data_IF_315451840881
#
_entry.id   IF_315451840881
#
_cell.length_a   1.000
_cell.length_b   1.000
_cell.length_c   1.000
_cell.angle_alpha   90.00
_cell.angle_beta   90.00
_cell.angle_gamma   90.00
#
_symmetry.space_group_name_H-M   'P 1'
#
loop_
_entity.id
_entity.type
_entity.pdbx_description
1 polymer ?
#
# COMPACT_ATOMS: atom_id res chain seq x y z
N UNK A 1 -9.78 25.01 40.80
CA UNK A 1 -10.76 24.83 39.52
C UNK A 1 -11.04 23.60 38.77
N UNK A 2 -11.72 22.78 39.68
CA UNK A 2 -11.50 21.38 38.34
C UNK A 2 -12.92 21.00 37.43
N UNK A 3 -12.65 21.23 36.19
CA UNK A 3 -13.50 20.24 35.48
C UNK A 3 -12.97 19.32 34.67
N UNK A 4 -13.32 17.92 35.34
CA UNK A 4 -13.35 16.55 34.42
C UNK A 4 -14.41 16.23 33.50
N UNK A 5 -13.73 16.09 31.93
CA UNK A 5 -14.47 15.56 30.91
C UNK A 5 -14.62 14.19 30.97
N UNK A 6 -15.45 13.41 30.97
CA UNK A 6 -16.05 12.09 31.23
C UNK A 6 -16.37 12.01 29.55
N UNK A 7 -15.38 10.84 29.12
CA UNK A 7 -15.42 10.08 27.65
C UNK A 7 -15.92 9.30 27.96
N UNK A 8 -17.37 9.21 27.14
CA UNK A 8 -18.38 8.01 27.13
C UNK A 8 -18.07 7.22 25.57
N UNK A 9 -17.66 6.02 26.32
CA UNK A 9 -17.30 4.69 25.07
C UNK A 9 -19.19 4.46 24.39
N UNK A 10 -19.38 4.87 23.31
CA UNK A 10 -20.70 3.94 23.00
C UNK A 10 -20.00 2.50 22.15
N UNK A 11 -20.07 1.78 22.43
CA UNK A 11 -19.73 0.50 21.98
C UNK A 11 -21.39 0.23 20.73
N UNK A 12 -21.15 -0.17 19.82
CA UNK A 12 -22.44 -0.75 19.27
C UNK A 12 -21.98 -2.05 18.15
N UNK A 13 -22.40 -2.78 19.04
CA UNK A 13 -23.00 -4.08 18.40
C UNK A 13 -24.25 -4.59 17.25
N UNK A 14 -24.01 -4.84 16.27
CA UNK A 14 -25.24 -5.17 15.58
C UNK A 14 -25.01 -6.83 15.23
N UNK A 15 -26.28 -7.27 14.96
CA UNK A 15 -26.22 -8.65 15.32
C UNK A 15 -26.30 -9.59 13.96
N UNK A 16 -25.93 -10.64 13.82
CA UNK A 16 -26.10 -12.33 13.42
C UNK A 16 -27.84 -11.87 12.65
N UNK A 17 -27.06 -12.29 10.87
CA UNK A 17 -28.17 -13.40 10.55
C UNK A 17 -27.50 -14.54 10.14
N UNK A 18 -28.42 -15.72 10.50
CA UNK A 18 -27.79 -17.15 10.54
C UNK A 18 -28.33 -17.84 8.47
N UNK A 19 -28.20 -18.22 7.94
CA UNK A 19 -28.44 -19.81 7.49
C UNK A 19 -27.88 -20.19 5.81
N UNK A 20 -27.16 -21.71 6.12
CA UNK A 20 -27.00 -22.76 5.45
C UNK A 20 -25.98 -22.30 4.53
N UNK A 21 -25.48 -23.74 4.08
CA UNK A 21 -25.81 -25.25 4.30
C UNK A 21 -25.22 -25.51 3.44
N UNK A 22 -24.36 -26.35 4.54
CA UNK A 22 -23.68 -27.71 4.08
C UNK A 22 -22.77 -28.00 2.31
N UNK A 23 -21.77 -28.88 2.67
CA UNK A 23 -21.13 -30.21 2.04
C UNK A 23 -20.01 -30.27 2.03
N UNK A 24 -19.25 -31.18 3.01
CA UNK A 24 -18.12 -31.77 3.04
C UNK A 24 -17.72 -33.41 1.84
N UNK A 25 -17.21 -32.80 1.13
CA UNK A 25 -17.27 -34.28 -0.09
C UNK A 25 -15.58 -34.43 -0.11
N UNK A 26 -15.57 -35.72 0.97
CA UNK A 26 -13.91 -36.55 0.98
C UNK A 26 -14.34 -37.55 -0.37
N UNK A 27 -13.52 -37.30 -1.05
CA UNK A 27 -12.86 -38.07 -2.53
C UNK A 27 -12.02 -38.71 -2.51
N UNK A 28 -11.71 -39.97 -1.81
CA UNK A 28 -10.26 -40.86 -2.06
C UNK A 28 -10.03 -40.61 -3.96
N UNK A 29 -8.97 -41.18 -3.79
CA UNK A 29 -8.34 -42.13 -5.20
C UNK A 29 -8.15 -42.05 -6.58
N UNK A 30 -7.26 -42.20 -7.18
CA UNK A 30 -6.73 -42.32 -8.17
C UNK A 30 -6.98 -42.31 -9.92
N UNK A 31 -5.88 -42.45 -10.14
CA UNK A 31 -5.73 -42.52 -11.71
C UNK A 31 -5.67 -41.56 -12.71
N UNK A 32 -4.38 -40.93 -13.21
CA UNK A 32 -3.71 -40.99 -14.65
C UNK A 32 -4.71 -41.98 -15.25
N UNK A 33 -4.89 -40.65 -16.31
CA UNK A 33 -4.68 -41.19 -17.66
C UNK A 33 -5.13 -39.51 -18.95
N UNK A 34 -4.40 -39.31 -19.77
CA UNK A 34 -4.24 -39.60 -21.10
C UNK A 34 -6.05 -38.49 -22.03
N UNK A 35 -5.41 -37.65 -22.29
CA UNK A 35 -6.89 -37.73 -23.33
C UNK A 35 -6.05 -37.70 -24.83
N UNK A 36 -7.38 -38.92 -25.44
CA UNK A 36 -7.39 -38.75 -26.98
C UNK A 36 -8.18 -39.19 -27.47
N UNK A 37 -8.75 -38.24 -28.85
CA UNK A 37 -9.27 -37.77 -29.55
C UNK A 37 -11.40 -38.35 -29.35
N UNK A 38 -12.25 -37.37 -30.23
CA UNK A 38 -13.05 -37.32 -31.03
C UNK A 38 -14.68 -37.70 -31.03
N UNK A 39 -15.16 -37.15 -31.65
CA UNK A 39 -15.50 -36.11 -32.37
C UNK A 39 -17.23 -35.84 -32.46
N UNK A 40 -17.51 -34.37 -32.44
CA UNK A 40 -18.30 -34.14 -33.72
C UNK A 40 -19.22 -32.67 -33.31
N UNK A 41 -18.82 -31.57 -34.50
CA UNK A 41 -19.92 -30.90 -35.04
C UNK A 41 -20.59 -30.18 -34.49
N UNK A 42 -20.92 -28.77 -34.34
CA UNK A 42 -20.45 -27.89 -34.99
C UNK A 42 -21.26 -26.60 -34.90
N UNK A 43 -20.89 -25.15 -34.79
CA UNK A 43 -20.91 -24.06 -34.61
C UNK A 43 -21.38 -23.17 -33.46
N UNK A 44 -21.01 -22.82 -33.01
CA UNK A 44 -21.23 -21.08 -32.88
C UNK A 44 -20.11 -19.82 -31.96
N UNK A 45 -19.09 -19.55 -32.82
CA UNK A 45 -18.19 -18.90 -32.27
C UNK A 45 -19.11 -17.85 -31.40
N UNK A 46 -17.97 -17.14 -30.41
CA UNK A 46 -18.08 -16.05 -29.77
C UNK A 46 -16.65 -16.05 -29.16
N UNK A 47 -15.39 -16.18 -29.73
CA UNK A 47 -14.81 -15.69 -29.20
C UNK A 47 -14.27 -14.12 -28.26
N UNK A 48 -14.84 -14.07 -27.63
CA UNK A 48 -14.42 -13.44 -26.09
C UNK A 48 -13.23 -13.40 -24.91
N UNK A 49 -12.11 -12.86 -26.19
CA UNK A 49 -10.89 -13.19 -25.42
C UNK A 49 -10.79 -12.31 -23.99
N UNK A 50 -10.90 -13.84 -23.18
CA UNK A 50 -10.84 -12.75 -21.79
C UNK A 50 -9.37 -12.94 -21.49
N UNK A 51 -9.67 -11.40 -21.26
CA UNK A 51 -7.90 -10.77 -20.68
C UNK A 51 -8.31 -10.71 -19.60
N UNK A 52 -7.32 -12.05 -19.48
CA UNK A 52 -6.61 -12.08 -18.36
C UNK A 52 -5.86 -11.31 -18.02
N UNK A 53 -6.53 -10.40 -17.13
CA UNK A 53 -5.58 -9.51 -16.25
C UNK A 53 -4.97 -9.95 -15.10
N UNK A 54 -3.63 -10.44 -15.53
CA UNK A 54 -2.77 -10.91 -14.63
C UNK A 54 -2.21 -9.84 -13.76
N UNK A 55 -3.20 -9.82 -12.37
CA UNK A 55 -2.69 -9.07 -11.44
C UNK A 55 -1.32 -9.38 -10.73
N UNK A 56 -0.53 -8.19 -11.29
CA UNK A 56 1.26 -8.66 -11.02
C UNK A 56 1.04 -9.01 -9.34
N UNK A 57 1.39 -9.69 -8.64
CA UNK A 57 1.83 -9.44 -7.28
C UNK A 57 2.60 -8.33 -6.76
N UNK A 58 1.66 -7.61 -6.27
CA UNK A 58 1.72 -5.79 -5.50
C UNK A 58 2.92 -6.45 -4.75
N UNK A 59 4.73 -6.01 -5.01
CA UNK A 59 5.47 -5.87 -4.67
C UNK A 59 5.54 -5.19 -3.31
N UNK A 60 5.62 -6.03 -2.02
CA UNK A 60 4.95 -5.66 -0.64
C UNK A 60 6.51 -4.38 -0.12
N UNK A 61 5.74 -3.06 -0.40
CA UNK A 61 7.33 -2.57 0.32
C UNK A 61 6.89 -1.99 1.92
N UNK A 62 8.72 -2.25 2.69
CA UNK A 62 8.50 -2.43 3.50
C UNK A 62 8.42 -0.91 4.38
N UNK A 63 7.87 -0.15 5.32
CA UNK A 63 7.89 1.14 5.39
C UNK A 63 8.10 1.12 7.43
N UNK A 64 9.28 1.15 7.71
CA UNK A 64 9.68 0.95 9.26
C UNK A 64 10.19 2.67 9.69
N UNK A 65 10.51 2.32 11.36
CA UNK A 65 10.74 3.94 11.87
C UNK A 65 10.22 5.14 11.55
N UNK A 66 8.72 4.78 10.91
CA UNK A 66 7.83 6.05 11.01
C UNK A 66 7.50 6.86 11.90
N UNK A 67 7.95 8.23 12.17
CA UNK A 67 7.90 9.05 12.85
C UNK A 67 7.65 10.53 12.65
N UNK A 68 6.84 12.05 13.67
CA UNK A 68 6.68 12.94 12.42
C UNK A 68 6.75 13.98 13.70
N UNK A 69 7.85 15.10 13.18
CA UNK A 69 8.31 16.04 14.46
C UNK A 69 6.96 16.82 14.61
N UNK A 70 6.42 17.78 15.40
CA UNK A 70 5.52 18.93 15.80
C UNK A 70 6.13 19.67 14.96
N UNK A 71 5.45 20.53 14.63
CA UNK A 71 5.59 21.97 13.72
C UNK A 71 6.07 23.17 14.83
N UNK A 72 7.24 23.53 14.36
CA UNK A 72 7.49 25.09 14.88
C UNK A 72 6.45 25.83 15.30
N UNK A 73 6.38 26.92 16.11
CA UNK A 73 5.15 28.07 16.49
C UNK A 73 4.96 28.65 15.25
N UNK A 74 6.26 28.57 14.57
CA UNK A 74 6.45 29.81 13.29
C UNK A 74 6.67 29.56 11.77
N UNK A 75 6.17 27.86 11.99
CA UNK A 75 5.26 26.94 10.66
C UNK A 75 4.69 26.55 10.39
N UNK A 76 3.73 26.74 9.52
CA UNK A 76 2.74 25.55 9.31
C UNK A 76 3.24 24.03 8.69
N UNK A 77 4.40 24.18 8.03
CA UNK A 77 5.04 22.77 7.80
C UNK A 77 5.43 22.18 9.07
N UNK A 78 4.71 20.95 8.78
CA UNK A 78 5.45 19.55 9.43
C UNK A 78 6.63 19.00 8.93
N UNK A 79 7.29 17.53 9.29
CA UNK A 79 8.05 17.06 8.34
C UNK A 79 7.59 15.17 9.52
N UNK A 80 7.78 14.39 8.50
CA UNK A 80 8.01 13.33 8.89
C UNK A 80 9.12 12.30 8.35
N UNK A 81 9.52 11.71 8.78
CA UNK A 81 10.81 10.38 8.20
C UNK A 81 10.31 9.32 8.39
N UNK A 82 10.99 8.45 8.28
CA UNK A 82 10.43 7.11 7.83
C UNK A 82 11.43 6.60 7.29
N UNK A 83 11.99 4.61 7.05
CA UNK A 83 12.62 4.24 6.09
C UNK A 83 11.74 3.11 5.67
N UNK A 84 12.27 3.13 4.11
CA UNK A 84 11.61 2.62 2.81
C UNK A 84 12.65 1.53 2.20
N UNK A 85 12.10 0.43 2.39
CA UNK A 85 13.09 -0.50 1.82
C UNK A 85 11.35 -1.33 0.83
N UNK A 86 11.79 -1.29 -0.58
CA UNK A 86 11.23 -1.93 -2.00
C UNK A 86 11.93 -3.20 -1.73
N UNK A 87 11.44 -4.49 -2.50
CA UNK A 87 11.78 -5.33 -2.99
C UNK A 87 12.31 -5.77 -3.83
N UNK A 88 11.81 -4.91 -4.95
CA UNK A 88 12.23 -4.71 -6.33
C UNK A 88 12.62 -3.17 -6.64
N UNK A 89 13.32 -3.02 -7.77
CA UNK A 89 13.99 -1.40 -8.42
C UNK A 89 11.93 -0.62 -8.47
N UNK A 90 12.33 0.56 -7.67
CA UNK A 90 11.10 1.05 -8.14
C UNK A 90 11.78 2.96 -7.06
N UNK A 91 10.46 3.48 -7.35
CA UNK A 91 10.84 4.72 -6.72
C UNK A 91 9.33 5.76 -5.99
N UNK A 92 9.93 6.06 -5.13
CA UNK A 92 8.78 6.95 -4.37
C UNK A 92 8.80 8.39 -5.36
N UNK A 93 7.76 8.58 -5.36
CA UNK A 93 7.33 9.22 -6.59
C UNK A 93 6.12 10.88 -6.04
N UNK A 94 5.37 10.46 -4.68
CA UNK A 94 4.99 11.25 -3.63
C UNK A 94 4.58 10.61 -2.65
N UNK A 95 3.89 11.33 -1.94
CA UNK A 95 3.17 10.69 -0.53
C UNK A 95 1.64 11.86 -0.40
N UNK A 96 0.86 11.04 0.24
CA UNK A 96 -0.36 11.81 0.16
C UNK A 96 -0.92 11.32 2.21
N UNK A 97 -1.66 12.77 2.46
CA UNK A 97 -2.78 12.52 3.61
C UNK A 97 -3.76 13.36 3.56
N UNK A 98 -4.46 12.72 4.65
CA UNK A 98 -5.74 13.42 4.36
C UNK A 98 -5.72 15.04 4.45
N UNK A 99 -6.69 16.15 3.70
CA UNK A 99 -6.83 17.31 3.78
C UNK A 99 -6.65 17.98 5.09
N UNK A 100 -7.43 17.35 6.15
CA UNK A 100 -7.28 17.20 7.43
C UNK A 100 -5.90 17.77 8.37
N UNK A 101 -4.86 17.14 7.54
CA UNK A 101 -3.82 16.76 8.19
C UNK A 101 -2.65 17.79 7.93
N UNK A 102 -2.70 17.91 6.46
CA UNK A 102 -1.84 18.88 5.59
C UNK A 102 -2.69 19.16 3.93
N UNK A 103 -2.18 20.13 3.84
CA UNK A 103 -2.82 20.99 2.43
C UNK A 103 -2.37 20.32 1.12
N UNK A 104 -0.74 19.82 1.26
CA UNK A 104 0.37 19.44 0.53
C UNK A 104 1.14 19.03 1.24
N UNK A 105 1.64 17.64 0.52
CA UNK A 105 3.14 17.16 0.62
C UNK A 105 3.96 17.51 -0.28
N UNK A 106 5.24 17.33 0.14
CA UNK A 106 6.35 17.50 -0.77
C UNK A 106 7.29 16.39 -0.22
N UNK A 107 8.31 16.00 -1.22
CA UNK A 107 9.13 15.26 -0.94
C UNK A 107 10.29 15.77 -0.82
N UNK A 108 11.49 16.34 0.47
CA UNK A 108 12.41 16.93 0.22
C UNK A 108 13.71 16.39 0.63
N UNK A 109 14.63 16.67 -0.05
CA UNK A 109 16.54 16.20 0.06
C UNK A 109 17.06 17.72 0.67
N UNK A 110 18.41 16.94 1.08
CA UNK A 110 19.29 18.25 1.81
C UNK A 110 20.30 18.08 0.94
N UNK A 111 20.83 19.13 0.14
CA UNK A 111 21.99 19.37 -1.16
C UNK A 111 23.02 20.09 -0.18
N UNK A 112 24.27 20.07 -0.89
CA UNK A 112 25.27 21.54 -0.74
C UNK A 112 24.56 22.26 -1.64
N UNK A 113 24.43 23.86 -1.18
CA UNK A 113 24.60 25.26 -2.25
C UNK A 113 25.92 25.48 -2.40
N UNK A 114 25.77 26.70 -3.50
CA UNK A 114 27.21 26.96 -4.09
C UNK A 114 27.98 27.75 -2.64
N UNK A 115 27.18 28.44 -1.67
CA UNK A 115 27.81 29.12 -0.57
C UNK A 115 28.42 28.52 0.54
N UNK A 116 28.06 26.39 0.34
CA UNK A 116 28.85 25.37 1.32
C UNK A 116 27.36 25.61 2.55
N UNK A 117 26.73 25.85 2.18
CA UNK A 117 25.60 25.85 2.82
C UNK A 117 24.86 24.68 3.08
N UNK A 118 24.03 23.93 3.93
CA UNK A 118 23.35 22.77 3.57
C UNK A 118 21.95 23.48 2.84
N UNK A 119 20.91 23.52 2.01
CA UNK A 119 19.53 23.76 1.80
C UNK A 119 18.96 22.32 1.88
N UNK A 120 17.82 22.68 1.73
CA UNK A 120 16.61 21.43 1.53
C UNK A 120 15.97 21.91 0.34
N UNK A 121 15.78 21.32 -0.87
CA UNK A 121 15.33 21.32 -2.09
C UNK A 121 14.41 20.21 -2.34
N UNK A 122 13.27 20.75 -2.73
CA UNK A 122 12.40 19.56 -3.47
C UNK A 122 12.60 18.63 -4.20
N UNK A 123 12.09 17.46 -4.16
CA UNK A 123 12.06 16.05 -5.32
C UNK A 123 10.84 15.92 -5.67
N UNK A 124 11.17 15.79 -7.25
CA UNK A 124 9.49 14.82 -8.10
C UNK A 124 9.73 13.43 -7.15
N UNK A 125 10.98 12.74 -7.03
CA UNK A 125 11.25 11.44 -7.05
C UNK A 125 12.54 10.76 -5.83
N UNK A 126 12.76 9.78 -5.49
CA UNK A 126 13.26 9.58 -4.02
C UNK A 126 13.56 7.84 -5.37
N UNK A 127 14.64 7.98 -5.65
CA UNK A 127 14.84 6.22 -6.10
C UNK A 127 15.01 4.79 -5.10
N UNK A 128 14.55 4.20 -5.34
CA UNK A 128 14.33 2.90 -4.16
C UNK A 128 14.73 1.75 -4.55
N UNK A 129 16.29 1.52 -4.85
CA UNK A 129 17.16 0.41 -5.18
C UNK A 129 16.57 -1.07 -4.63
N UNK A 130 16.11 -2.41 -5.36
CA UNK A 130 15.68 -3.72 -4.12
C UNK A 130 16.70 -3.81 -3.13
N UNK A 131 15.80 -4.23 -2.52
CA UNK A 131 16.48 -4.37 -1.25
C UNK A 131 17.02 -3.29 -0.71
N UNK A 132 17.53 -2.39 -0.73
CA UNK A 132 17.88 -1.35 0.10
C UNK A 132 17.01 -0.65 0.80
N UNK A 133 17.23 0.02 1.87
CA UNK A 133 16.44 0.83 2.61
C UNK A 133 17.05 2.48 2.65
N UNK A 134 15.99 3.02 2.09
CA UNK A 134 15.70 4.89 1.81
C UNK A 134 15.24 5.29 3.05
N UNK A 135 16.39 6.18 3.34
CA UNK A 135 16.36 6.45 4.81
C UNK A 135 15.94 8.01 4.98
N UNK A 136 14.39 8.93 4.91
CA UNK A 136 14.22 10.35 5.00
C UNK A 136 14.33 10.67 6.56
N UNK A 137 15.36 11.18 6.43
CA UNK A 137 15.92 11.39 8.33
C UNK A 137 16.12 13.36 7.91
N UNK A 138 16.27 13.96 9.45
CA UNK A 138 16.37 15.04 9.44
C UNK A 138 17.65 15.61 9.16
#
# INVERSE_FOLDING_TARGET
>A
MSKSIKTTTKAAAVATIALGLLLVGCGSDSEETKPAESTTTAAAESTTTAATTTEAPAAEIEVSDAWARKSPMKTTAGAAYMKITSPIDDALVGASVDASIAGMVEIHETVMAEDDSMKMQHVDKIDLPAGEAVELKP
#
